data_IF_777864422184
#
_entry.id   IF_777864422184
#
_cell.length_a   1.000
_cell.length_b   1.000
_cell.length_c   1.000
_cell.angle_alpha   90.00
_cell.angle_beta   90.00
_cell.angle_gamma   90.00
#
_symmetry.space_group_name_H-M   'P 1'
#
loop_
_entity.id
_entity.type
_entity.pdbx_description
1 polymer ?
#
# COMPACT_ATOMS: atom_id res chain seq x y z
N UNK A 1 -11.01 -1.56 29.35
CA UNK A 1 -11.61 -1.81 27.71
C UNK A 1 -11.06 -2.81 27.07
N UNK A 2 -11.84 -3.88 26.12
CA UNK A 2 -11.77 -4.63 25.69
C UNK A 2 -11.18 -4.67 23.90
N UNK A 3 -9.89 -4.55 23.43
CA UNK A 3 -9.35 -4.74 22.32
C UNK A 3 -10.25 -5.79 21.52
N UNK A 4 -11.42 -5.75 21.36
CA UNK A 4 -12.07 -6.77 20.44
C UNK A 4 -11.10 -6.95 18.90
N UNK A 5 -11.15 -8.09 18.30
CA UNK A 5 -9.44 -8.79 17.93
C UNK A 5 -10.27 -8.97 16.37
N UNK A 6 -10.24 -7.75 15.02
CA UNK A 6 -10.56 -7.74 13.75
C UNK A 6 -11.06 -9.30 13.43
N UNK A 7 -12.27 -9.89 13.56
CA UNK A 7 -12.98 -10.21 12.52
C UNK A 7 -13.08 -9.43 11.13
N UNK A 8 -12.55 -9.59 10.01
CA UNK A 8 -12.63 -8.79 8.53
C UNK A 8 -14.47 -8.72 8.37
N UNK A 9 -14.80 -7.47 9.26
CA UNK A 9 -16.47 -7.19 9.30
C UNK A 9 -16.64 -6.99 7.82
N UNK A 10 -17.88 -8.14 7.40
CA UNK A 10 -18.25 -7.46 6.05
C UNK A 10 -19.26 -6.79 6.06
N UNK A 11 -19.24 -5.96 7.21
CA UNK A 11 -19.80 -4.15 7.54
C UNK A 11 -18.57 -3.82 7.07
N UNK A 12 -18.67 -2.25 6.25
CA UNK A 12 -18.01 -1.53 6.16
C UNK A 12 -17.82 -0.49 7.07
N UNK A 13 -16.55 0.28 6.95
CA UNK A 13 -16.55 0.95 7.56
C UNK A 13 -17.51 2.11 8.32
N UNK A 14 -17.93 2.75 8.97
CA UNK A 14 -19.09 3.39 9.75
C UNK A 14 -18.88 5.06 9.77
N UNK A 15 -19.02 5.85 9.47
CA UNK A 15 -18.84 7.22 9.91
C UNK A 15 -18.49 7.56 11.19
N UNK A 16 -17.27 8.47 11.30
CA UNK A 16 -16.62 8.93 12.46
C UNK A 16 -16.81 8.03 13.46
N UNK A 17 -15.88 6.08 12.83
CA UNK A 17 -15.00 5.58 13.67
C UNK A 17 -13.47 5.78 13.74
N UNK A 18 -13.11 5.00 14.59
CA UNK A 18 -11.61 4.50 14.20
C UNK A 18 -11.44 3.30 14.35
N UNK A 19 -10.82 2.73 13.57
CA UNK A 19 -10.00 1.30 12.82
C UNK A 19 -8.97 1.01 12.85
N UNK A 20 -8.15 0.07 13.26
CA UNK A 20 -6.57 -0.46 13.14
C UNK A 20 -6.63 -0.65 12.00
N UNK A 21 -5.88 -0.73 10.97
CA UNK A 21 -5.49 -0.66 9.38
C UNK A 21 -3.96 -1.46 9.18
N UNK A 22 -4.06 -1.63 8.27
CA UNK A 22 -2.58 -1.82 7.72
C UNK A 22 -2.07 -1.07 6.43
N UNK A 23 -1.15 -0.97 6.20
CA UNK A 23 -0.01 -0.57 4.98
C UNK A 23 0.79 -1.19 4.62
N UNK A 24 1.44 -2.15 3.77
CA UNK A 24 2.43 -3.33 3.43
C UNK A 24 3.06 -2.43 2.58
N UNK A 25 4.28 -2.03 2.82
CA UNK A 25 5.55 -1.66 1.53
C UNK A 25 6.81 -2.27 2.41
N UNK A 26 7.87 -1.50 1.84
CA UNK A 26 9.36 -1.62 1.82
C UNK A 26 10.10 -1.20 3.19
N UNK A 27 10.89 -2.16 3.53
CA UNK A 27 11.47 -1.55 5.16
C UNK A 27 12.44 -0.06 4.83
N UNK A 28 12.86 0.56 3.60
CA UNK A 28 13.09 1.79 3.35
C UNK A 28 12.08 3.00 3.54
N UNK A 29 10.87 2.53 2.87
CA UNK A 29 9.56 3.32 3.02
C UNK A 29 8.85 3.00 4.14
N UNK A 30 9.02 2.27 5.22
CA UNK A 30 8.64 2.38 6.37
C UNK A 30 9.23 3.06 7.21
N UNK A 31 10.51 3.35 7.10
CA UNK A 31 11.50 4.02 7.78
C UNK A 31 11.01 5.45 7.72
N UNK A 32 10.96 5.75 6.08
CA UNK A 32 10.58 6.95 5.34
C UNK A 32 9.30 7.71 6.11
N UNK A 33 8.22 6.86 6.17
CA UNK A 33 6.86 7.54 6.60
C UNK A 33 6.69 7.13 8.37
N UNK A 34 7.99 6.56 8.97
CA UNK A 34 7.77 6.52 10.37
C UNK A 34 8.58 8.40 11.30
N UNK A 35 9.13 8.33 9.99
CA UNK A 35 10.18 9.80 10.42
C UNK A 35 9.16 11.55 9.66
N UNK A 36 8.30 10.99 8.60
CA UNK A 36 7.71 11.88 7.90
C UNK A 36 6.52 11.95 8.17
N UNK A 37 5.96 10.96 8.27
CA UNK A 37 4.35 10.92 8.20
C UNK A 37 4.07 10.01 6.95
N UNK A 38 2.95 9.52 6.49
CA UNK A 38 2.12 8.97 5.19
C UNK A 38 1.99 10.70 4.24
N UNK A 39 2.14 10.11 2.94
CA UNK A 39 2.03 10.77 2.35
C UNK A 39 0.93 10.52 1.05
N UNK A 40 0.20 11.50 0.47
CA UNK A 40 -1.06 10.82 -0.66
C UNK A 40 -0.03 10.42 -1.72
N UNK A 41 -0.48 9.11 -2.45
CA UNK A 41 -0.16 8.97 -3.69
C UNK A 41 -0.78 9.73 -4.75
N UNK A 42 -0.37 9.98 -5.32
CA UNK A 42 -0.68 10.96 -6.58
C UNK A 42 -1.61 10.57 -7.82
N UNK A 43 -1.93 9.08 -7.57
CA UNK A 43 -3.13 8.29 -8.59
C UNK A 43 -3.66 7.15 -7.54
N UNK A 44 -4.45 6.54 -8.26
CA UNK A 44 -4.73 5.54 -7.84
C UNK A 44 -6.34 4.68 -7.97
N UNK A 45 -6.96 3.85 -8.14
CA UNK A 45 -8.50 3.22 -8.23
C UNK A 45 -9.04 3.91 -7.72
N UNK A 46 -9.04 4.69 -6.79
CA UNK A 46 -9.80 5.14 -5.74
C UNK A 46 -9.35 6.87 -5.94
N UNK A 47 -8.50 7.70 -7.15
CA UNK A 47 -7.73 8.79 -7.00
C UNK A 47 -6.86 8.38 -5.65
N UNK A 48 -6.32 9.80 -5.54
CA UNK A 48 -4.77 10.19 -4.44
C UNK A 48 -5.63 10.29 -3.15
N UNK A 49 -4.47 9.36 -2.56
CA UNK A 49 -5.01 8.87 -1.08
C UNK A 49 -3.91 7.69 -0.42
N UNK A 50 -4.11 7.97 0.88
CA UNK A 50 -3.37 7.13 1.46
C UNK A 50 -4.53 5.42 1.34
N UNK A 51 -3.37 4.77 0.84
CA UNK A 51 -4.22 3.15 1.10
C UNK A 51 -3.68 2.40 1.69
N UNK A 52 -4.89 1.63 2.51
CA UNK A 52 -5.12 0.84 3.41
C UNK A 52 -6.22 -0.33 3.58
N UNK A 53 -5.73 -1.51 4.20
CA UNK A 53 -6.69 -2.56 4.57
C UNK A 53 -6.40 -2.62 5.91
N UNK A 54 -7.65 -3.17 6.33
CA UNK A 54 -7.96 -4.12 7.88
C UNK A 54 -7.79 -5.32 7.65
N UNK A 55 -7.26 -6.03 7.13
CA UNK A 55 -6.63 -7.44 6.38
C UNK A 55 -5.28 -7.37 6.85
N UNK A 56 -4.79 -7.70 7.95
CA UNK A 56 -3.36 -7.88 7.82
C UNK A 56 -2.38 -8.35 6.86
N UNK A 57 -3.19 -9.68 6.49
CA UNK A 57 -2.51 -10.41 5.64
C UNK A 57 -2.75 -10.44 3.61
N UNK A 58 -3.72 -9.47 3.50
CA UNK A 58 -3.92 -8.44 2.67
C UNK A 58 -2.48 -7.99 2.18
N UNK A 59 -2.15 -6.69 3.68
CA UNK A 59 -1.16 -6.14 3.21
C UNK A 59 0.39 -6.15 3.24
N UNK A 60 0.56 -7.71 4.24
CA UNK A 60 2.11 -7.99 3.99
C UNK A 60 2.14 -8.64 2.68
N UNK A 61 1.14 -8.89 1.78
CA UNK A 61 1.74 -9.24 0.24
C UNK A 61 2.59 -8.22 -0.70
N UNK A 62 2.39 -6.96 0.31
CA UNK A 62 2.73 -5.91 -0.68
C UNK A 62 3.95 -4.96 -0.04
N UNK A 63 4.47 -4.69 -1.34
CA UNK A 63 4.66 -4.81 -2.54
C UNK A 63 4.52 -5.98 -3.01
N UNK A 64 3.99 -6.12 -4.23
CA UNK A 64 3.95 -7.33 -5.20
C UNK A 64 5.03 -7.68 -6.21
N UNK A 65 5.62 -9.04 -5.90
CA UNK A 65 7.05 -9.20 -6.44
C UNK A 65 8.27 -8.86 -6.03
N UNK A 66 8.25 -8.52 -4.81
CA UNK A 66 8.90 -7.84 -4.15
C UNK A 66 9.75 -8.81 -2.84
N UNK A 67 10.75 -9.00 -2.77
CA UNK A 67 11.35 -10.03 -1.87
C UNK A 67 10.93 -10.18 -0.80
N UNK A 68 10.77 -11.08 0.09
CA UNK A 68 9.48 -11.29 1.13
C UNK A 68 10.26 -10.55 2.35
N UNK A 69 11.36 -10.61 2.23
CA UNK A 69 12.26 -10.03 3.20
C UNK A 69 12.44 -8.65 3.88
N UNK A 70 12.16 -8.46 2.92
CA UNK A 70 12.21 -7.11 2.73
C UNK A 70 10.50 -5.97 2.70
N UNK A 71 9.90 -6.89 2.52
CA UNK A 71 8.72 -6.27 3.05
C UNK A 71 8.17 -6.57 4.52
N UNK A 72 7.29 -5.34 4.23
CA UNK A 72 7.03 -4.62 6.10
C UNK A 72 6.01 -4.41 6.10
N UNK A 73 4.96 -4.47 7.17
CA UNK A 73 3.56 -3.82 7.40
C UNK A 73 3.92 -2.97 8.33
N UNK A 74 3.30 -1.44 8.23
CA UNK A 74 2.94 -0.53 9.05
C UNK A 74 1.48 -0.43 9.85
N UNK A 75 1.13 -1.01 11.20
CA UNK A 75 0.04 -0.96 11.41
C UNK A 75 -0.69 0.23 11.74
N UNK A 76 -1.51 1.07 11.66
CA UNK A 76 -1.84 2.48 11.77
C UNK A 76 -3.77 2.55 12.59
N UNK A 77 -3.62 3.31 13.45
CA UNK A 77 -5.54 3.78 14.23
C UNK A 77 -6.07 4.75 12.84
N UNK A 78 -6.79 4.77 12.31
CA UNK A 78 -7.40 5.65 11.34
C UNK A 78 -8.81 6.29 11.43
N UNK A 79 -8.95 7.31 12.05
CA UNK A 79 -10.04 8.14 11.87
C UNK A 79 -10.46 7.96 10.60
N UNK A 80 -11.86 7.66 10.10
CA UNK A 80 -12.21 7.27 8.62
C UNK A 80 -13.05 8.50 8.62
N UNK A 81 -13.84 9.26 9.10
CA UNK A 81 -14.36 10.98 8.97
C UNK A 81 -15.58 9.82 8.48
N UNK A 82 -16.07 11.10 7.20
CA UNK A 82 -16.75 10.36 6.96
C UNK A 82 -16.88 9.34 5.37
N UNK A 83 -17.52 8.35 5.67
CA UNK A 83 -17.27 7.54 4.59
C UNK A 83 -17.98 7.43 3.54
N UNK A 84 -17.14 7.11 1.79
CA UNK A 84 -17.72 6.49 0.84
C UNK A 84 -18.23 4.67 0.14
N UNK A 85 -18.68 4.56 0.33
CA UNK A 85 -18.65 2.94 -0.27
C UNK A 85 -19.14 3.16 -2.25
N UNK A 86 -17.25 2.64 -2.46
CA UNK A 86 -17.07 2.70 -3.95
C UNK A 86 -17.63 1.37 -4.57
N UNK A 87 -18.43 1.02 -5.00
CA UNK A 87 -18.64 -0.89 -5.27
C UNK A 87 -18.59 -0.84 -6.22
N UNK A 88 -17.94 -0.39 -7.56
CA UNK A 88 -18.12 -1.15 -8.67
C UNK A 88 -17.07 0.12 -9.82
N UNK A 89 -16.51 -0.28 -10.69
CA UNK A 89 -15.80 0.40 -11.29
C UNK A 89 -16.68 1.01 -12.23
N UNK A 90 -15.97 2.58 -12.27
CA UNK A 90 -17.03 3.30 -13.12
C UNK A 90 -17.67 4.22 -12.15
N UNK A 91 -17.72 4.05 -10.95
CA UNK A 91 -18.51 5.05 -9.67
C UNK A 91 -18.10 6.43 -10.31
N UNK A 92 -19.11 7.12 -10.03
CA UNK A 92 -19.07 8.74 -10.33
C UNK A 92 -18.70 9.60 -9.40
N UNK A 93 -18.06 8.93 -8.10
CA UNK A 93 -16.95 9.84 -7.28
C UNK A 93 -16.08 9.28 -7.13
N UNK A 94 -15.66 7.70 -7.83
CA UNK A 94 -14.41 6.83 -7.42
C UNK A 94 -12.85 7.01 -7.36
N UNK A 95 -12.96 8.53 -8.06
CA UNK A 95 -12.03 9.39 -8.11
C UNK A 95 -11.84 10.36 -7.36
N UNK A 96 -12.73 11.29 -6.95
CA UNK A 96 -13.10 12.60 -6.69
C UNK A 96 -14.47 13.00 -5.37
N UNK A 97 -14.74 11.94 -4.56
CA UNK A 97 -15.31 11.31 -3.53
C UNK A 97 -14.62 12.81 -2.48
N UNK A 98 -13.35 12.93 -2.62
CA UNK A 98 -12.89 14.15 -1.68
C UNK A 98 -13.38 15.56 -1.74
N UNK A 99 -13.64 15.58 -3.01
CA UNK A 99 -14.39 16.90 -3.49
C UNK A 99 -15.80 16.67 -3.22
N UNK A 100 -16.24 15.95 -2.84
CA UNK A 100 -17.61 15.38 -2.05
C UNK A 100 -17.79 15.66 -0.55
N UNK A 101 -16.34 16.17 0.05
CA UNK A 101 -16.45 16.11 1.16
C UNK A 101 -16.12 14.75 2.41
N UNK A 102 -16.37 13.74 1.37
CA UNK A 102 -16.09 12.60 1.94
C UNK A 102 -14.19 12.34 2.47
N UNK A 103 -14.22 11.72 3.94
CA UNK A 103 -13.05 11.79 4.25
C UNK A 103 -11.87 10.18 3.75
N UNK A 104 -13.11 8.88 3.66
CA UNK A 104 -12.34 7.90 3.63
C UNK A 104 -13.31 7.50 2.27
N UNK A 105 -13.01 6.58 1.02
CA UNK A 105 -13.31 5.69 0.32
C UNK A 105 -13.24 4.37 0.49
N UNK A 106 -14.32 3.62 0.39
CA UNK A 106 -14.28 2.25 0.83
C UNK A 106 -14.79 1.57 -0.49
N UNK A 107 -13.75 0.18 -0.36
CA UNK A 107 -14.38 -0.91 -1.50
C UNK A 107 -14.78 -1.94 -0.39
N UNK A 108 -15.94 -2.03 -0.93
CA UNK A 108 -16.58 -3.48 -0.40
C UNK A 108 -15.47 -5.04 -0.81
N UNK A 109 -15.96 -5.99 -0.19
CA UNK A 109 -15.06 -7.39 -0.75
C UNK A 109 -16.36 -7.91 -1.74
N UNK A 110 -15.76 -8.71 -2.49
CA UNK A 110 -16.17 -9.39 -3.80
C UNK A 110 -17.59 -7.92 -4.31
N UNK A 111 -17.10 -6.89 -4.16
CA UNK A 111 -18.13 -6.16 -5.30
C UNK A 111 -17.82 -5.83 -6.47
N UNK A 112 -16.24 -6.35 -7.48
CA UNK A 112 -16.02 -6.62 -8.56
C UNK A 112 -14.72 -5.32 -8.42
N UNK A 113 -14.66 -4.58 -7.81
CA UNK A 113 -13.69 -3.68 -7.70
C UNK A 113 -11.98 -3.54 -8.20
N UNK A 114 -12.07 -4.88 -7.33
CA UNK A 114 -10.31 -5.53 -7.09
C UNK A 114 -10.54 -6.99 -7.96
N UNK A 115 -9.73 -7.84 -8.60
CA UNK A 115 -9.78 -9.07 -9.47
C UNK A 115 -9.31 -9.92 -7.39
N UNK A 116 -9.26 -9.59 -6.71
CA UNK A 116 -9.07 -10.05 -5.54
C UNK A 116 -9.82 -10.37 -4.67
N UNK A 117 -10.83 -8.99 -4.95
CA UNK A 117 -12.40 -9.20 -4.25
C UNK A 117 -12.36 -8.91 -2.70
N UNK A 118 -10.80 -8.81 -2.42
CA UNK A 118 -11.06 -7.81 -0.99
C UNK A 118 -11.23 -6.70 -0.75
N UNK A 119 -11.19 -6.22 0.29
CA UNK A 119 -11.54 -4.76 1.00
C UNK A 119 -10.26 -3.80 0.75
N UNK A 120 -11.13 -2.30 0.57
CA UNK A 120 -9.59 -1.74 0.24
C UNK A 120 -10.49 0.05 0.84
N UNK A 121 -9.44 0.55 1.76
CA UNK A 121 -9.57 1.85 2.02
C UNK A 121 -8.72 3.26 1.16
N UNK A 122 -9.40 4.39 1.08
CA UNK A 122 -8.43 5.01 0.60
C UNK A 122 -8.37 6.37 1.26
N UNK A 123 -7.38 6.44 2.64
CA UNK A 123 -7.80 7.91 3.22
C UNK A 123 -7.36 9.07 2.66
N UNK A 124 -7.98 10.15 2.35
CA UNK A 124 -8.04 11.76 1.94
C UNK A 124 -6.67 12.33 2.95
N UNK A 125 -6.68 12.78 4.10
CA UNK A 125 -5.64 13.53 4.70
C UNK A 125 -5.00 12.58 5.67
N UNK A 126 -3.66 12.16 5.24
CA UNK A 126 -2.80 11.44 6.19
C UNK A 126 -2.67 11.81 7.44
N UNK A 127 -2.72 13.34 7.41
CA UNK A 127 -3.44 13.63 9.77
C UNK A 127 -4.55 12.39 10.28
N UNK A 128 -4.95 11.38 9.74
CA UNK A 128 -6.24 10.93 9.98
C UNK A 128 -5.35 9.76 10.73
N UNK A 129 -4.53 9.44 10.14
CA UNK A 129 -3.81 8.07 10.49
C UNK A 129 -2.47 8.28 11.31
N UNK A 130 -2.82 7.68 12.28
CA UNK A 130 -1.74 7.68 13.39
C UNK A 130 -0.73 6.28 13.42
N UNK A 131 0.71 6.19 13.23
CA UNK A 131 1.07 5.31 12.90
C UNK A 131 1.60 4.36 14.65
N UNK A 132 1.37 3.39 14.71
CA UNK A 132 1.50 2.39 15.98
C UNK A 132 2.75 2.02 15.90
N UNK A 133 2.77 0.74 15.21
CA UNK A 133 4.08 0.03 14.92
C UNK A 133 4.24 -0.80 13.31
N UNK A 134 5.28 -1.15 13.21
CA UNK A 134 5.41 -1.76 11.94
C UNK A 134 5.66 -3.41 12.31
N UNK A 135 5.10 -4.15 11.70
CA UNK A 135 5.72 -5.37 11.75
C UNK A 135 6.44 -6.17 10.32
N UNK A 136 7.40 -6.23 11.24
CA UNK A 136 8.56 -6.98 9.93
C UNK A 136 8.23 -8.47 9.99
N UNK A 137 8.60 -8.96 8.53
CA UNK A 137 8.25 -10.75 8.33
C UNK A 137 9.48 -11.27 9.00
N UNK A 138 8.81 -12.15 9.82
CA UNK A 138 9.90 -13.34 11.18
C UNK A 138 10.82 -14.19 9.93
N UNK A 139 12.26 -14.12 10.25
CA UNK A 139 13.44 -14.99 9.00
C UNK A 139 13.42 -16.39 10.30
N UNK A 140 12.72 -16.93 9.05
CA UNK A 140 12.74 -18.66 9.22
C UNK A 140 14.54 -18.63 9.92
N UNK A 141 15.09 -19.20 10.47
CA UNK A 141 16.57 -19.66 11.01
C UNK A 141 16.62 -21.10 9.92
N UNK A 142 17.45 -21.31 8.97
CA UNK A 142 17.78 -22.48 8.42
C UNK A 142 17.73 -24.08 9.69
N UNK A 143 16.14 -24.32 9.52
CA UNK A 143 16.29 -25.51 9.99
C UNK A 143 16.87 -26.45 8.73
N UNK A 144 18.12 -27.28 8.90
CA UNK A 144 18.43 -27.73 7.69
C UNK A 144 17.83 -28.96 7.68
N UNK A 145 18.19 -29.81 6.06
CA UNK A 145 17.73 -30.27 5.32
C UNK A 145 16.40 -30.20 4.61
N UNK A 146 16.42 -29.70 3.42
CA UNK A 146 15.39 -29.84 2.08
C UNK A 146 14.01 -29.56 1.53
N UNK A 147 14.03 -28.44 2.92
CA UNK A 147 12.59 -28.02 2.88
C UNK A 147 12.43 -26.41 2.55
N UNK A 148 11.85 -26.01 1.38
CA UNK A 148 11.67 -24.94 0.46
C UNK A 148 10.88 -23.60 1.97
N UNK A 149 11.43 -22.36 1.51
CA UNK A 149 11.19 -21.18 2.32
C UNK A 149 10.03 -21.09 2.48
N UNK A 150 9.41 -20.95 4.01
CA UNK A 150 7.79 -20.81 3.86
C UNK A 150 7.43 -19.20 4.41
N UNK A 151 6.70 -18.76 3.86
CA UNK A 151 6.58 -17.31 4.49
C UNK A 151 5.40 -17.21 5.59
N UNK A 152 6.29 -16.74 6.67
CA UNK A 152 5.53 -17.20 7.96
C UNK A 152 5.55 -15.42 8.82
N UNK A 153 4.37 -15.03 8.30
CA UNK A 153 3.67 -13.64 8.91
C UNK A 153 2.94 -14.49 10.16
N UNK A 154 2.80 -15.42 9.96
CA UNK A 154 1.68 -16.48 10.90
C UNK A 154 2.61 -17.68 11.88
N UNK A 155 3.71 -17.76 12.26
CA UNK A 155 3.69 -19.18 13.13
C UNK A 155 3.52 -19.41 14.56
N UNK A 156 3.03 -18.15 15.24
CA UNK A 156 3.05 -17.96 16.70
C UNK A 156 1.45 -18.17 17.62
N UNK A 157 0.71 -18.22 16.39
CA UNK A 157 -0.79 -17.96 17.11
C UNK A 157 -2.00 -18.49 16.39
N UNK A 158 -1.71 -19.33 15.47
CA UNK A 158 -2.97 -19.67 14.77
C UNK A 158 -2.96 -21.20 14.91
N UNK A 159 -3.84 -21.80 15.32
CA UNK A 159 -4.73 -23.72 15.30
C UNK A 159 -4.00 -24.32 14.16
N UNK A 160 -3.30 -25.23 14.44
CA UNK A 160 -2.23 -26.19 13.03
C UNK A 160 -2.95 -26.96 12.13
N UNK A 161 -4.00 -25.88 11.79
CA UNK A 161 -4.38 -26.28 9.95
C UNK A 161 -4.85 -25.40 9.49
N UNK A 162 -3.53 -24.44 8.74
CA UNK A 162 -3.54 -23.55 7.58
C UNK A 162 -2.33 -23.06 6.75
N UNK A 163 -1.24 -24.23 6.38
CA UNK A 163 -0.30 -23.72 5.88
C UNK A 163 -0.41 -23.20 4.45
N UNK A 164 0.37 -22.12 4.33
CA UNK A 164 0.31 -21.18 3.12
C UNK A 164 1.32 -21.72 2.33
N UNK A 165 0.83 -22.55 0.89
CA UNK A 165 1.35 -22.94 -0.02
C UNK A 165 1.55 -21.56 -1.17
N UNK A 166 2.70 -21.35 -1.24
CA UNK A 166 3.00 -20.04 -2.21
C UNK A 166 3.08 -20.42 -3.73
N UNK A 167 2.84 -22.04 -3.94
CA UNK A 167 2.73 -22.19 -5.62
C UNK A 167 1.31 -23.43 -5.89
N UNK A 168 0.37 -22.92 -4.72
CA UNK A 168 -0.96 -23.21 -5.18
C UNK A 168 -1.17 -22.67 -6.64
N UNK A 169 -1.32 -23.76 -7.62
CA UNK A 169 -1.43 -23.79 -9.22
C UNK A 169 -3.14 -22.90 -9.21
N UNK A 170 -3.90 -23.19 -8.12
CA UNK A 170 -5.46 -22.14 -7.81
C UNK A 170 -4.97 -21.24 -7.28
N UNK A 171 -4.23 -20.65 -6.93
CA UNK A 171 -3.67 -19.30 -6.41
C UNK A 171 -3.94 -18.19 -7.83
N UNK A 172 -5.23 -17.50 -8.01
CA UNK A 172 -5.43 -16.69 -9.70
C UNK A 172 -4.60 -15.55 -9.41
N UNK A 173 -3.95 -15.32 -8.08
CA UNK A 173 -3.16 -13.92 -8.40
C UNK A 173 -1.76 -13.65 -8.79
N UNK A 174 -1.15 -15.18 -9.31
CA UNK A 174 -0.33 -14.92 -10.08
C UNK A 174 0.19 -14.61 -11.49
N UNK A 175 -1.45 -14.26 -12.07
CA UNK A 175 -1.56 -13.72 -13.49
C UNK A 175 -1.94 -12.84 -13.36
N UNK A 176 -1.57 -11.86 -12.85
CA UNK A 176 -2.09 -10.59 -12.87
C UNK A 176 -0.79 -9.62 -13.07
N UNK A 177 0.18 -9.50 -14.31
CA UNK A 177 0.54 -9.15 -15.69
C UNK A 177 -0.09 -7.76 -16.07
N UNK A 178 0.26 -6.90 -15.73
CA UNK A 178 -0.31 -5.40 -16.12
C UNK A 178 -1.24 -5.13 -16.46
N UNK A 179 -2.42 -4.63 -15.16
CA UNK A 179 -3.33 -4.31 -15.76
C UNK A 179 -3.57 -3.66 -14.16
N UNK A 180 -3.55 -1.98 -14.03
CA UNK A 180 -4.08 -1.01 -13.88
C UNK A 180 -4.72 -1.37 -12.15
N UNK A 181 -3.86 -0.91 -11.31
CA UNK A 181 -4.54 0.17 -10.12
C UNK A 181 -3.69 0.04 -8.63
N UNK A 182 -3.39 -0.97 -8.20
CA UNK A 182 -3.40 -1.49 -6.66
C UNK A 182 -1.91 -1.59 -6.19
N UNK A 183 -0.89 -0.98 -6.73
CA UNK A 183 0.50 -0.84 -5.64
C UNK A 183 1.55 0.35 -6.33
N UNK A 184 1.16 0.69 -7.57
CA UNK A 184 2.37 1.04 -8.16
C UNK A 184 2.82 2.50 -7.75
N UNK A 185 3.16 3.16 -6.46
CA UNK A 185 3.08 4.38 -6.32
C UNK A 185 4.67 4.54 -5.24
N UNK A 186 4.78 3.31 -4.59
CA UNK A 186 6.41 3.51 -3.91
C UNK A 186 7.20 3.56 -5.04
N UNK A 187 6.97 4.08 -6.28
CA UNK A 187 8.27 3.93 -7.58
C UNK A 187 8.16 5.52 -7.73
N UNK A 188 7.76 6.85 -7.32
CA UNK A 188 7.91 7.78 -7.26
C UNK A 188 8.60 8.63 -6.45
N UNK A 189 9.12 8.34 -5.04
CA UNK A 189 9.39 9.06 -4.00
C UNK A 189 11.09 8.25 -4.26
N UNK A 190 11.60 7.45 -4.84
CA UNK A 190 13.17 6.93 -4.98
C UNK A 190 13.91 7.85 -5.84
N UNK A 191 12.70 7.84 -6.57
CA UNK A 191 13.93 8.70 -7.76
C UNK A 191 14.29 10.57 -7.39
N UNK A 192 14.03 10.56 -5.60
CA UNK A 192 14.53 12.08 -5.49
C UNK A 192 16.11 11.91 -4.37
N UNK A 193 16.21 10.72 -3.83
CA UNK A 193 17.28 10.71 -3.15
C UNK A 193 18.91 10.66 -3.61
N UNK A 194 18.69 10.31 -5.53
CA UNK A 194 20.14 10.35 -6.51
C UNK A 194 20.39 11.60 -6.88
N UNK A 195 19.74 12.60 -6.52
CA UNK A 195 20.15 13.70 -7.15
C UNK A 195 21.57 14.12 -7.07
N UNK A 196 22.62 13.82 -8.06
CA UNK A 196 23.61 14.47 -8.57
C UNK A 196 24.54 15.20 -7.56
N UNK A 197 25.45 14.48 -7.13
CA UNK A 197 26.61 15.44 -6.51
C UNK A 197 27.21 16.33 -6.88
N UNK A 198 27.42 17.95 -6.86
CA UNK A 198 28.10 18.79 -7.22
C UNK A 198 29.31 18.34 -7.66
N UNK A 199 29.73 18.53 -8.70
CA UNK A 199 31.34 18.32 -9.16
C UNK A 199 31.58 19.69 -10.07
N UNK A 200 32.11 21.05 -9.22
CA UNK A 200 32.52 21.96 -10.02
C UNK A 200 33.87 21.21 -10.87
N UNK A 201 33.75 21.89 -12.11
CA UNK A 201 34.76 22.22 -13.28
C UNK A 201 34.52 23.19 -13.97
N UNK A 202 35.07 24.52 -13.79
CA UNK A 202 35.01 25.61 -14.54
C UNK A 202 35.92 24.98 -16.32
N UNK A 203 35.30 25.73 -17.02
CA UNK A 203 36.04 26.12 -18.02
C UNK A 203 35.23 27.38 -19.28
N UNK A 204 36.11 28.29 -19.07
CA UNK A 204 35.28 29.24 -20.55
C UNK A 204 34.88 28.95 -22.15
N UNK A 205 34.08 30.19 -22.37
CA UNK A 205 33.87 30.19 -23.47
C UNK A 205 33.60 29.03 -25.06
N UNK A 206 32.54 29.51 -25.43
CA UNK A 206 32.63 30.65 -27.13
C UNK A 206 31.13 30.57 -27.37
N UNK A 207 31.31 31.97 -28.06
CA UNK A 207 30.21 32.77 -28.42
C UNK A 207 29.14 32.33 -29.64
N UNK A 208 27.83 32.82 -29.65
CA UNK A 208 27.75 33.12 -30.98
C UNK A 208 26.62 31.94 -31.79
N UNK A 209 25.50 32.39 -32.49
CA UNK A 209 24.99 32.40 -33.30
C UNK A 209 23.67 32.53 -33.38
N UNK A 210 22.99 33.47 -34.30
CA UNK A 210 22.22 33.95 -34.12
C UNK A 210 20.43 32.90 -34.68
N UNK A 211 19.64 33.68 -34.93
CA UNK A 211 18.15 33.82 -35.80
C UNK A 211 18.05 33.17 -36.46
N UNK A 212 17.04 32.44 -36.69
CA UNK A 212 15.53 32.33 -37.57
C UNK A 212 14.75 31.15 -37.55
N UNK A 213 13.38 31.66 -37.88
CA UNK A 213 12.23 31.63 -37.02
C UNK A 213 10.88 30.47 -37.39
N UNK A 214 9.94 30.42 -37.04
CA UNK A 214 8.85 29.77 -37.29
C UNK A 214 8.00 29.24 -38.98
N UNK A 215 7.70 28.62 -38.73
CA UNK A 215 6.34 27.83 -39.53
C UNK A 215 5.67 26.75 -38.46
#
# INVERSE_FOLDING_TARGET
>A
MSIERSQVDCEGPKDGKTYVMYHGTTRANARSIQSSGFRQSSNGMLGRGVYLSRDLKKASRYPIGHPEHDRVVIKVQVNVGKVITINRQNHPLQKTWHDRGYDTAWVPPKCGMVTSGLEEDCVWDPKQITILETIEPKSVRDTGAGSRPISTYYLADLPEHNYYDSNDPDDDFLNEGLRKLDIFWDELQARKTSGRSKRSHDHQDYQDYQDYPCY
#
